data_IF_003679636817
#
_entry.id   IF_003679636817
#
_cell.length_a   1.000
_cell.length_b   1.000
_cell.length_c   1.000
_cell.angle_alpha   90.00
_cell.angle_beta   90.00
_cell.angle_gamma   90.00
#
_symmetry.space_group_name_H-M   'P 1'
#
loop_
_entity.id
_entity.type
_entity.pdbx_description
1 polymer ?
#
# COMPACT_ATOMS: atom_id res chain seq x y z
N UNK A 1 2.23 -25.20 2.06
CA UNK A 1 1.67 -24.74 0.88
C UNK A 1 3.30 -23.71 0.41
N UNK A 2 3.71 -23.30 0.83
CA UNK A 2 4.99 -22.02 0.48
C UNK A 2 6.34 -23.03 0.19
N UNK A 3 6.74 -24.01 1.19
CA UNK A 3 7.65 -24.81 1.09
C UNK A 3 7.65 -26.00 0.02
N UNK A 4 6.17 -25.94 -0.78
CA UNK A 4 5.94 -27.03 -2.05
C UNK A 4 6.59 -26.30 -3.47
N UNK A 5 6.82 -25.31 -3.19
CA UNK A 5 7.33 -24.10 -4.38
C UNK A 5 8.55 -24.56 -4.90
N UNK A 6 9.08 -24.51 -6.18
CA UNK A 6 10.21 -24.81 -7.01
C UNK A 6 10.90 -24.42 -6.40
N UNK A 7 10.62 -22.50 -6.32
CA UNK A 7 11.53 -21.92 -6.72
C UNK A 7 11.58 -21.84 -4.67
N UNK A 8 12.44 -22.49 -3.99
CA UNK A 8 13.05 -22.16 -2.30
C UNK A 8 13.45 -20.95 -1.88
N UNK A 9 13.86 -19.73 -3.14
CA UNK A 9 14.35 -19.28 -2.10
C UNK A 9 13.16 -18.12 -2.24
N UNK A 10 12.53 -17.88 -3.27
CA UNK A 10 11.36 -17.02 -3.39
C UNK A 10 10.31 -17.67 -1.80
N UNK A 11 10.16 -18.62 -1.93
CA UNK A 11 9.94 -19.15 -0.43
C UNK A 11 10.02 -18.50 0.61
N UNK A 12 11.26 -18.92 0.75
CA UNK A 12 11.81 -18.30 2.22
C UNK A 12 11.58 -17.10 2.37
N UNK A 13 12.22 -16.10 0.84
CA UNK A 13 11.89 -14.49 1.26
C UNK A 13 10.25 -14.42 1.77
N UNK A 14 9.10 -14.87 1.14
CA UNK A 14 8.11 -14.55 1.40
C UNK A 14 7.93 -15.15 2.77
N UNK A 15 8.53 -16.36 3.22
CA UNK A 15 7.96 -16.73 4.79
C UNK A 15 8.58 -16.02 5.57
N UNK A 16 9.88 -15.10 5.62
CA UNK A 16 10.55 -14.12 5.97
C UNK A 16 9.69 -12.75 6.21
N UNK A 17 9.40 -12.04 4.87
CA UNK A 17 8.91 -10.99 4.80
C UNK A 17 7.51 -11.03 5.44
N UNK A 18 6.25 -12.24 5.64
CA UNK A 18 5.36 -12.79 6.08
C UNK A 18 5.41 -12.38 7.85
N UNK A 19 6.77 -12.42 8.45
CA UNK A 19 6.85 -12.74 10.29
C UNK A 19 7.28 -11.54 10.03
N UNK A 20 8.44 -10.83 9.15
CA UNK A 20 8.94 -9.37 9.74
C UNK A 20 8.75 -8.17 9.13
N UNK A 21 8.08 -8.52 8.04
CA UNK A 21 7.46 -7.33 6.97
C UNK A 21 8.14 -7.21 5.81
N UNK A 22 7.69 -6.58 4.44
CA UNK A 22 8.06 -6.43 3.49
C UNK A 22 8.64 -5.05 3.02
N UNK A 23 9.82 -4.98 2.58
CA UNK A 23 10.48 -3.49 2.01
C UNK A 23 9.74 -2.83 0.74
N UNK A 24 8.97 -2.40 0.65
CA UNK A 24 7.93 -1.97 -0.17
C UNK A 24 8.54 -0.59 -0.77
N UNK A 25 10.07 -0.91 -1.69
CA UNK A 25 10.26 -0.07 -2.97
C UNK A 25 10.84 1.25 -2.81
N UNK A 26 10.67 1.99 -1.84
CA UNK A 26 10.97 2.98 -1.07
C UNK A 26 11.93 3.60 -0.60
N UNK A 27 13.15 4.90 -1.71
CA UNK A 27 14.13 5.18 -0.87
C UNK A 27 14.50 5.79 0.11
N UNK A 28 14.91 5.75 1.27
CA UNK A 28 15.01 6.64 2.57
C UNK A 28 16.40 7.95 1.86
N UNK A 29 16.53 8.17 1.05
CA UNK A 29 17.27 9.10 0.65
C UNK A 29 16.43 10.45 -0.15
N UNK A 30 15.20 10.24 -0.07
CA UNK A 30 14.16 11.25 -0.61
C UNK A 30 13.66 12.37 0.09
N UNK A 31 13.42 13.35 -0.47
CA UNK A 31 13.24 14.48 0.14
C UNK A 31 11.85 14.59 0.15
N UNK A 32 10.88 14.11 0.92
CA UNK A 32 9.41 14.38 1.00
C UNK A 32 8.71 15.59 2.03
N UNK A 33 8.14 16.03 1.39
CA UNK A 33 7.38 17.33 1.30
C UNK A 33 5.73 16.45 2.80
N UNK A 34 5.71 16.77 3.96
CA UNK A 34 4.56 16.25 4.95
C UNK A 34 3.15 17.21 4.27
N UNK A 35 1.92 16.58 4.60
CA UNK A 35 1.08 17.41 4.70
C UNK A 35 0.38 17.80 5.73
N UNK A 36 0.01 19.10 5.73
CA UNK A 36 -0.31 20.34 6.53
C UNK A 36 -1.73 19.77 6.79
N UNK A 37 -2.83 19.67 6.48
CA UNK A 37 -4.10 19.68 5.92
C UNK A 37 -4.61 18.07 5.35
N UNK A 38 -5.81 17.17 6.39
CA UNK A 38 -6.68 16.83 5.32
C UNK A 38 -7.39 17.03 4.40
N UNK A 39 -8.30 16.25 3.54
CA UNK A 39 -9.14 16.50 2.46
C UNK A 39 -10.09 17.53 2.92
N UNK A 40 -10.57 18.03 2.22
CA UNK A 40 -11.69 19.14 3.14
C UNK A 40 -12.61 17.89 3.13
N UNK A 41 -13.57 16.94 2.65
CA UNK A 41 -14.86 15.74 2.56
C UNK A 41 -14.56 15.20 3.70
N UNK A 42 -13.19 14.75 4.87
CA UNK A 42 -12.86 14.14 5.89
C UNK A 42 -13.16 15.10 7.07
N UNK A 43 -13.11 16.25 6.89
CA UNK A 43 -13.38 17.08 7.57
C UNK A 43 -14.94 17.23 7.75
N UNK A 44 -16.09 16.77 6.60
CA UNK A 44 -17.15 17.02 6.73
C UNK A 44 -18.12 15.76 6.81
N UNK A 45 -17.07 15.03 6.98
CA UNK A 45 -17.65 13.24 7.03
C UNK A 45 -16.55 12.90 8.04
N UNK A 46 -16.05 13.69 9.48
CA UNK A 46 -15.21 13.17 10.28
C UNK A 46 -15.65 12.18 11.21
N UNK A 47 -17.45 12.35 11.12
CA UNK A 47 -18.05 10.59 11.98
C UNK A 47 -17.22 9.60 11.39
N UNK A 48 -17.33 9.49 10.10
CA UNK A 48 -16.87 8.08 9.23
C UNK A 48 -15.56 8.28 9.95
N UNK A 49 -14.49 8.87 9.99
CA UNK A 49 -13.02 9.07 10.20
C UNK A 49 -13.21 8.47 11.43
N UNK A 50 -13.64 9.12 12.52
CA UNK A 50 -13.73 8.68 14.04
C UNK A 50 -14.52 7.31 14.44
N UNK A 51 -15.09 6.88 13.53
CA UNK A 51 -16.14 5.08 13.45
C UNK A 51 -14.91 4.24 12.88
N UNK A 52 -13.89 4.59 11.68
CA UNK A 52 -13.17 4.12 11.34
C UNK A 52 -11.69 3.33 11.84
N UNK A 53 -10.88 4.99 12.03
CA UNK A 53 -9.71 4.30 12.83
C UNK A 53 -9.75 3.48 14.45
N UNK A 54 -10.58 3.62 15.18
CA UNK A 54 -10.95 2.62 16.41
C UNK A 54 -10.74 1.07 15.58
N UNK A 55 -12.06 0.97 14.68
CA UNK A 55 -11.61 -0.53 13.78
C UNK A 55 -10.41 -0.71 13.49
N UNK A 56 -9.90 0.17 12.65
CA UNK A 56 -8.32 -0.30 12.16
C UNK A 56 -7.43 -0.65 13.23
N UNK A 57 -7.41 -0.23 14.39
CA UNK A 57 -6.76 -0.41 15.56
C UNK A 57 -7.09 -1.45 16.33
N UNK A 58 -7.92 -1.48 16.80
CA UNK A 58 -9.05 -2.72 16.94
C UNK A 58 -8.68 -3.80 16.19
N UNK A 59 -8.30 -3.87 15.30
CA UNK A 59 -7.77 -5.36 14.28
C UNK A 59 -6.36 -5.19 13.87
N UNK A 60 -5.85 -4.24 14.79
CA UNK A 60 -4.34 -4.71 14.50
C UNK A 60 -3.46 -3.88 13.27
N UNK A 61 -4.38 -3.22 12.33
CA UNK A 61 -4.25 -3.18 10.66
C UNK A 61 -3.62 -1.57 10.77
N UNK A 62 -4.04 -0.39 12.07
CA UNK A 62 -3.19 0.47 12.17
C UNK A 62 -2.57 1.04 14.10
N UNK A 63 -1.47 0.92 13.95
CA UNK A 63 -1.15 1.50 15.14
C UNK A 63 -1.15 3.11 15.51
N UNK A 64 -1.52 3.20 16.89
CA UNK A 64 -1.91 4.77 17.45
C UNK A 64 -2.53 5.01 18.26
N UNK A 65 -2.71 5.92 19.14
CA UNK A 65 -1.27 7.21 18.89
C UNK A 65 -0.07 7.05 19.27
N UNK A 66 1.03 7.57 18.59
CA UNK A 66 2.12 7.36 18.67
C UNK A 66 2.72 8.42 20.17
N UNK A 67 3.74 7.44 21.21
CA UNK A 67 3.84 8.47 22.00
C UNK A 67 5.12 9.64 21.42
N UNK A 68 4.74 10.23 22.68
CA UNK A 68 5.63 11.61 21.96
C UNK A 68 7.21 11.41 21.77
N UNK A 69 7.54 10.78 22.75
CA UNK A 69 9.13 10.42 22.53
C UNK A 69 9.33 9.66 20.87
N UNK A 70 8.32 9.07 20.39
CA UNK A 70 8.78 8.29 18.85
C UNK A 70 8.46 9.42 18.16
N UNK A 71 7.53 10.73 18.40
CA UNK A 71 7.62 11.92 17.35
C UNK A 71 9.09 12.68 17.78
N UNK A 72 9.69 12.50 18.43
CA UNK A 72 11.11 13.39 18.36
C UNK A 72 12.10 12.93 18.13
N UNK A 73 12.00 11.31 18.32
CA UNK A 73 13.18 10.85 18.03
C UNK A 73 13.26 10.07 16.47
N UNK A 74 12.21 10.27 15.67
CA UNK A 74 12.40 9.56 14.21
C UNK A 74 11.52 10.90 13.04
N UNK A 75 12.42 10.70 12.10
CA UNK A 75 11.49 11.59 10.98
C UNK A 75 10.84 10.95 10.41
N UNK A 76 9.36 11.69 10.94
CA UNK A 76 7.56 11.55 10.85
C UNK A 76 6.98 11.68 9.34
N UNK A 77 6.84 11.31 8.55
CA UNK A 77 5.43 11.86 7.36
C UNK A 77 4.34 11.82 7.62
N UNK A 78 3.82 12.47 7.27
CA UNK A 78 2.50 12.81 7.14
C UNK A 78 1.49 13.18 5.77
N UNK A 79 0.55 11.78 5.41
CA UNK A 79 0.15 11.98 4.37
C UNK A 79 -0.92 12.56 4.56
N UNK A 80 -2.33 12.96 3.98
CA UNK A 80 -3.27 13.48 3.73
C UNK A 80 -4.67 12.19 3.93
N UNK A 81 -5.59 12.53 4.46
CA UNK A 81 -6.16 11.82 4.78
C UNK A 81 -7.58 12.32 4.39
N UNK A 82 -8.65 11.66 3.36
CA UNK A 82 -9.69 11.57 2.46
C UNK A 82 -10.73 10.53 2.85
N UNK A 83 -11.99 10.70 2.72
CA UNK A 83 -12.60 9.89 2.61
C UNK A 83 -13.30 9.77 1.16
N UNK A 84 -13.91 8.86 0.82
CA UNK A 84 -14.91 8.89 -0.37
C UNK A 84 -16.22 7.99 -0.39
N UNK A 85 -17.24 8.40 -1.33
CA UNK A 85 -18.32 7.53 -0.84
C UNK A 85 -18.01 5.59 -1.97
N UNK A 86 -18.97 5.02 -1.36
CA UNK A 86 -19.16 3.69 -1.72
C UNK A 86 -19.96 3.81 -2.81
N UNK A 87 -20.23 4.10 -4.11
CA UNK A 87 -20.62 4.50 -5.24
C UNK A 87 -22.46 3.55 -5.22
N UNK A 88 -22.21 1.95 -4.74
CA UNK A 88 -23.18 1.57 -5.05
C UNK A 88 -24.18 1.37 -3.59
N UNK A 89 -23.59 2.06 -2.80
CA UNK A 89 -24.29 1.99 -1.26
C UNK A 89 -24.40 3.61 -0.30
N UNK A 90 -25.40 4.03 -0.52
CA UNK A 90 -25.79 5.51 -0.07
C UNK A 90 -25.26 5.12 2.12
N UNK A 91 -25.03 6.06 2.22
CA UNK A 91 -24.11 6.21 3.17
C UNK A 91 -22.50 5.57 3.93
N UNK A 92 -22.24 4.80 2.99
CA UNK A 92 -21.00 3.50 2.73
C UNK A 92 -19.82 4.86 2.75
N UNK A 93 -19.03 4.84 3.50
CA UNK A 93 -17.48 5.94 2.54
C UNK A 93 -16.36 4.69 2.81
N UNK A 94 -15.38 5.35 2.31
CA UNK A 94 -13.97 4.25 2.30
C UNK A 94 -12.93 5.88 3.02
N UNK A 95 -12.70 5.33 3.89
CA UNK A 95 -11.44 6.52 4.56
C UNK A 95 -10.23 6.26 3.54
N UNK A 96 -9.58 6.87 2.70
CA UNK A 96 -8.37 7.06 1.91
C UNK A 96 -6.99 7.73 2.29
N UNK A 97 -5.64 7.24 2.08
CA UNK A 97 -4.57 7.89 2.40
C UNK A 97 -4.07 8.50 0.90
N UNK A 98 -3.88 9.85 0.65
CA UNK A 98 -3.41 10.21 -0.73
C UNK A 98 -2.01 10.12 -0.53
N UNK A 99 -1.11 9.09 -0.95
CA UNK A 99 0.41 8.40 -0.90
C UNK A 99 1.11 9.28 -2.55
N UNK A 100 -0.02 10.27 -3.53
CA UNK A 100 0.49 10.58 -4.33
C UNK A 100 0.86 12.00 -4.48
N UNK A 101 0.07 13.00 -3.02
CA UNK A 101 0.55 14.61 -2.79
C UNK A 101 1.47 14.81 -1.88
N UNK A 102 2.37 15.67 -2.46
CA UNK A 102 2.47 16.64 -3.31
C UNK A 102 2.92 15.97 -4.67
N UNK A 103 3.10 15.83 -6.00
CA UNK A 103 3.85 15.76 -7.04
C UNK A 103 5.05 15.88 -6.97
N UNK A 104 6.05 14.90 -7.36
CA UNK A 104 7.42 15.33 -7.19
C UNK A 104 7.90 14.90 -5.80
N UNK A 105 6.99 15.18 -4.44
CA UNK A 105 7.75 15.03 -3.35
C UNK A 105 6.96 14.04 -2.26
N UNK A 106 6.46 12.96 -3.10
CA UNK A 106 5.16 12.61 -2.15
C UNK A 106 5.68 10.95 -2.31
N UNK A 107 5.11 9.95 -0.98
CA UNK A 107 5.52 8.81 -0.97
C UNK A 107 5.63 7.96 -2.42
N UNK A 108 4.95 8.00 -3.12
CA UNK A 108 4.37 6.88 -4.59
C UNK A 108 5.54 7.98 -5.69
N UNK A 109 6.10 8.93 -5.34
CA UNK A 109 6.69 9.73 -6.57
C UNK A 109 8.13 9.21 -6.49
N UNK A 110 8.30 8.70 -5.20
CA UNK A 110 9.66 8.04 -4.66
C UNK A 110 9.73 6.53 -5.00
N UNK A 111 8.97 5.69 -4.97
CA UNK A 111 8.89 4.55 -5.42
C UNK A 111 8.97 4.13 -6.67
N UNK A 112 9.94 3.47 -7.47
CA UNK A 112 10.49 3.24 -8.64
C UNK A 112 8.81 2.57 -9.74
N UNK A 113 8.57 3.35 -10.86
CA UNK A 113 7.33 2.78 -11.60
C UNK A 113 7.54 1.61 -12.18
N UNK A 114 9.13 0.74 -12.18
CA UNK A 114 9.48 -0.26 -12.65
C UNK A 114 8.73 -1.63 -12.06
N UNK A 115 9.31 -1.14 -10.48
CA UNK A 115 8.92 -2.07 -9.42
C UNK A 115 7.19 -2.21 -9.11
N UNK A 116 6.41 -0.91 -8.87
CA UNK A 116 5.05 -0.92 -9.48
C UNK A 116 4.18 -1.53 -10.56
N UNK A 117 4.98 -1.57 -11.98
CA UNK A 117 4.83 -2.25 -13.23
C UNK A 117 3.97 -3.35 -13.26
N UNK A 118 1.81 -3.70 -13.70
CA UNK A 118 1.84 -4.87 -14.10
C UNK A 118 1.63 -5.12 -15.07
N UNK A 119 2.43 -5.85 -15.74
CA UNK A 119 2.55 -6.38 -16.59
C UNK A 119 1.51 -7.65 -17.20
N UNK A 120 0.21 -7.38 -17.77
CA UNK A 120 -0.71 -8.31 -17.96
C UNK A 120 0.02 -9.41 -19.43
N UNK A 121 0.30 -10.22 -18.51
CA UNK A 121 0.74 -10.93 -20.05
C UNK A 121 -0.56 -11.50 -20.96
N UNK A 122 -0.58 -10.92 -22.57
CA UNK A 122 -1.34 -11.72 -23.30
C UNK A 122 -1.60 -13.06 -23.62
N UNK A 123 -3.17 -13.40 -23.83
CA UNK A 123 -3.31 -14.27 -24.28
C UNK A 123 -2.61 -14.78 -25.39
N UNK A 124 -2.48 -14.28 -26.32
CA UNK A 124 -1.10 -15.13 -27.47
C UNK A 124 -0.22 -15.31 -26.81
N UNK A 125 0.44 -14.19 -25.97
CA UNK A 125 1.92 -14.50 -25.21
C UNK A 125 2.05 -15.93 -24.90
N UNK A 126 0.99 -16.20 -24.00
CA UNK A 126 0.52 -17.91 -23.26
C UNK A 126 0.52 -18.77 -24.28
N UNK A 127 -0.40 -18.31 -25.33
CA UNK A 127 -0.51 -19.74 -26.28
C UNK A 127 0.89 -19.89 -27.26
N UNK A 128 1.84 -18.53 -27.35
CA UNK A 128 2.96 -18.52 -27.82
C UNK A 128 3.64 -19.86 -26.89
N UNK A 129 3.56 -19.31 -25.65
CA UNK A 129 4.68 -20.28 -24.76
C UNK A 129 4.23 -21.70 -24.59
N UNK A 130 3.24 -22.35 -24.53
CA UNK A 130 2.07 -23.10 -24.36
C UNK A 130 2.96 -24.21 -25.89
N UNK A 131 2.36 -23.56 -26.98
CA UNK A 131 3.14 -24.16 -28.39
C UNK A 131 4.66 -24.40 -28.47
N UNK A 132 5.31 -23.50 -28.12
CA UNK A 132 6.99 -23.75 -27.73
C UNK A 132 7.08 -24.71 -26.97
N UNK A 133 6.57 -24.70 -25.72
CA UNK A 133 6.80 -25.96 -24.96
C UNK A 133 6.26 -27.33 -25.46
N UNK A 134 5.88 -27.50 -26.35
CA UNK A 134 5.67 -28.61 -26.96
C UNK A 134 3.86 -29.41 -26.13
N UNK A 135 2.88 -29.76 -27.05
CA UNK A 135 1.75 -30.34 -26.89
C UNK A 135 2.12 -31.16 -25.55
N UNK A 136 1.61 -31.47 -24.36
CA UNK A 136 1.02 -32.75 -23.60
C UNK A 136 0.85 -33.81 -24.47
N UNK A 137 1.51 -34.58 -24.39
CA UNK A 137 0.75 -36.04 -24.72
C UNK A 137 0.10 -36.46 -23.99
#
# INVERSE_FOLDING_TARGET
>A
MLQALPDQQLAHYVLCGLQDEFRIGFTRQCILTAASTNLSLAYQQSQVVGEYLPQELAAGRMQGPLPASKLDCHPLHMNIVGVVPKGHISEQWRMITDLSFPEGSSVNGWVDSALCSLKYTSINRVAEVIANLGAAR
#
